data_IF_473972497809
#
_entry.id   IF_473972497809
#
_cell.length_a   1.000
_cell.length_b   1.000
_cell.length_c   1.000
_cell.angle_alpha   90.00
_cell.angle_beta   90.00
_cell.angle_gamma   90.00
#
_symmetry.space_group_name_H-M   'P 1'
#
loop_
_entity.id
_entity.type
_entity.pdbx_description
1 polymer ?
#
# COMPACT_ATOMS: atom_id res chain seq x y z
N UNK A 1 25.18 58.35 -0.54
CA UNK A 1 24.00 59.05 -0.75
C UNK A 1 24.25 59.07 -2.27
N UNK A 2 23.20 58.97 -3.20
CA UNK A 2 22.72 58.38 -4.59
C UNK A 2 23.58 59.64 -5.41
N UNK A 3 24.83 59.27 -6.58
CA UNK A 3 24.49 59.79 -7.73
C UNK A 3 23.92 59.17 -8.66
N UNK A 4 22.89 60.15 -9.47
CA UNK A 4 21.87 59.49 -10.26
C UNK A 4 23.09 60.04 -11.79
N UNK A 5 22.32 59.05 -12.29
CA UNK A 5 22.71 59.15 -14.32
C UNK A 5 21.44 58.92 -15.30
N UNK A 6 20.67 59.67 -15.40
CA UNK A 6 19.56 59.09 -16.30
C UNK A 6 19.88 60.21 -17.58
N UNK A 7 20.37 58.62 -19.01
CA UNK A 7 20.00 58.92 -20.31
C UNK A 7 19.33 58.12 -20.54
N UNK A 8 18.15 59.33 -21.15
CA UNK A 8 17.03 58.96 -22.20
C UNK A 8 17.54 58.51 -23.61
N UNK A 9 16.62 57.37 -24.13
CA UNK A 9 16.79 57.56 -25.74
C UNK A 9 16.27 55.92 -25.72
N UNK A 10 14.61 55.78 -26.03
CA UNK A 10 14.47 55.97 -26.97
C UNK A 10 14.06 54.29 -28.07
N UNK A 11 13.28 53.32 -28.23
CA UNK A 11 12.34 52.69 -29.09
C UNK A 11 11.11 52.39 -28.92
N UNK A 12 10.29 53.09 -29.29
CA UNK A 12 8.66 52.52 -29.06
C UNK A 12 8.83 51.48 -30.32
N UNK A 13 7.96 50.56 -30.00
CA UNK A 13 6.85 50.26 -30.78
C UNK A 13 5.68 49.47 -30.22
N UNK A 14 4.77 49.99 -30.24
CA UNK A 14 3.01 49.38 -29.74
C UNK A 14 2.42 48.40 -29.95
N UNK A 15 1.38 47.81 -29.34
CA UNK A 15 0.16 46.81 -29.95
C UNK A 15 0.49 45.74 -30.79
N UNK A 16 0.24 44.79 -30.27
CA UNK A 16 -1.31 44.35 -30.04
C UNK A 16 -1.46 43.56 -29.09
N UNK A 17 -2.17 43.44 -28.24
CA UNK A 17 -3.78 42.59 -27.55
C UNK A 17 -4.01 41.42 -28.48
N UNK A 18 -3.99 40.19 -28.73
CA UNK A 18 -5.25 39.57 -29.19
C UNK A 18 -5.83 38.76 -28.30
N UNK A 19 -6.68 38.47 -27.84
CA UNK A 19 -7.52 37.42 -27.24
C UNK A 19 -8.33 36.92 -28.19
N UNK A 20 -8.22 35.40 -28.22
CA UNK A 20 -9.10 34.67 -29.15
C UNK A 20 -8.61 33.20 -29.20
N UNK A 21 -8.79 31.84 -28.57
CA UNK A 21 -8.63 30.63 -29.13
C UNK A 21 -8.79 29.89 -28.45
N UNK A 22 -9.40 28.74 -27.72
CA UNK A 22 -9.55 27.63 -27.55
C UNK A 22 -9.14 27.05 -28.59
N UNK A 23 -7.97 26.30 -28.54
CA UNK A 23 -7.42 25.11 -29.55
C UNK A 23 -7.12 23.99 -28.81
N UNK A 24 -8.02 23.29 -28.29
CA UNK A 24 -7.61 22.24 -28.43
C UNK A 24 -6.13 21.07 -28.73
N UNK A 25 -5.16 21.60 -27.98
CA UNK A 25 -3.74 21.24 -29.15
C UNK A 25 -3.46 20.31 -27.36
N UNK A 26 -3.42 18.95 -28.56
CA UNK A 26 -2.43 17.91 -27.79
C UNK A 26 -1.06 18.30 -27.71
N UNK A 27 -0.52 18.74 -26.86
CA UNK A 27 0.80 18.68 -26.48
C UNK A 27 1.68 17.88 -26.68
N UNK A 28 1.87 17.55 -28.07
CA UNK A 28 2.66 16.86 -28.25
C UNK A 28 4.20 17.37 -28.28
N UNK A 29 5.09 17.49 -27.37
CA UNK A 29 6.49 17.84 -27.46
C UNK A 29 7.26 17.65 -28.57
N UNK A 30 8.13 18.58 -29.02
CA UNK A 30 8.44 17.60 -30.43
C UNK A 30 9.81 16.27 -30.18
N UNK A 31 9.16 15.65 -31.27
CA UNK A 31 10.28 14.29 -30.72
C UNK A 31 11.34 14.97 -31.53
N UNK A 32 12.41 14.52 -30.28
CA UNK A 32 14.12 14.93 -30.47
C UNK A 32 14.58 14.11 -32.18
N UNK A 33 15.18 14.74 -32.83
CA UNK A 33 16.12 14.09 -33.95
C UNK A 33 17.46 13.43 -33.89
N UNK A 34 17.45 13.07 -32.01
CA UNK A 34 18.33 12.22 -31.82
C UNK A 34 18.08 10.30 -32.30
N UNK A 35 18.88 9.74 -32.89
CA UNK A 35 18.67 8.78 -33.46
C UNK A 35 17.87 7.87 -32.22
N UNK A 36 16.59 7.23 -32.48
CA UNK A 36 15.70 5.72 -31.95
C UNK A 36 17.10 4.69 -30.54
N UNK A 37 16.41 5.02 -29.45
CA UNK A 37 16.77 4.27 -28.93
C UNK A 37 16.39 2.94 -28.48
N UNK A 38 16.81 1.75 -28.51
CA UNK A 38 15.95 0.04 -28.18
C UNK A 38 16.24 0.31 -26.44
N UNK A 39 15.18 -0.25 -25.72
CA UNK A 39 15.73 -0.64 -24.02
C UNK A 39 15.83 -2.56 -24.25
N UNK A 40 16.61 -2.45 -23.69
CA UNK A 40 15.93 -4.48 -23.22
C UNK A 40 15.76 -4.47 -21.66
N UNK A 41 14.17 -4.10 -21.50
CA UNK A 41 13.49 -3.52 -20.06
C UNK A 41 13.84 -5.12 -19.22
N UNK A 42 13.50 -5.13 -18.07
CA UNK A 42 13.45 -6.40 -16.92
C UNK A 42 12.40 -5.67 -16.11
N UNK A 43 11.56 -6.02 -15.86
CA UNK A 43 10.66 -6.06 -14.07
C UNK A 43 11.35 -7.29 -13.11
N UNK A 44 12.08 -6.08 -12.23
CA UNK A 44 12.30 -6.93 -10.65
C UNK A 44 11.25 -7.43 -9.99
N UNK A 45 11.41 -8.57 -8.55
CA UNK A 45 10.59 -9.58 -8.44
C UNK A 45 9.29 -8.95 -8.00
N UNK A 46 8.64 -9.07 -8.84
CA UNK A 46 7.08 -9.30 -8.73
C UNK A 46 6.89 -11.24 -8.92
N UNK A 47 6.98 -12.31 -8.04
CA UNK A 47 6.57 -13.06 -8.64
C UNK A 47 4.94 -13.35 -9.59
N UNK A 48 5.32 -14.09 -10.59
CA UNK A 48 3.74 -14.25 -11.22
C UNK A 48 3.38 -15.43 -10.71
N UNK A 49 2.41 -15.37 -9.64
CA UNK A 49 1.54 -16.48 -9.33
C UNK A 49 0.17 -16.31 -8.84
N UNK A 50 -1.17 -16.82 -9.64
CA UNK A 50 -2.72 -16.13 -8.75
C UNK A 50 -2.27 -17.01 -7.80
N UNK A 51 -2.51 -15.91 -6.22
CA UNK A 51 -3.74 -16.26 -5.22
C UNK A 51 -4.46 -15.96 -5.45
N UNK A 52 -5.11 -16.46 -4.23
CA UNK A 52 -7.00 -15.79 -3.81
C UNK A 52 -6.31 -15.96 -2.17
N UNK A 53 -7.43 -15.25 -1.59
CA UNK A 53 -7.85 -14.96 -0.80
C UNK A 53 -8.03 -15.86 0.30
N UNK A 54 -7.27 -15.57 1.55
CA UNK A 54 -8.03 -15.77 3.17
C UNK A 54 -6.65 -16.79 3.38
N UNK A 55 -5.58 -17.09 2.88
CA UNK A 55 -4.43 -18.21 3.06
C UNK A 55 -3.67 -17.06 3.32
N UNK A 56 -2.48 -17.69 4.89
CA UNK A 56 -1.53 -16.75 5.45
C UNK A 56 -0.36 -16.67 3.85
N UNK A 57 -0.21 -15.83 4.17
CA UNK A 57 1.12 -15.37 3.21
C UNK A 57 2.41 -16.13 3.73
N UNK A 58 2.97 -16.96 3.10
CA UNK A 58 4.37 -17.48 3.39
C UNK A 58 5.32 -16.59 3.21
N UNK A 59 6.69 -16.55 3.99
CA UNK A 59 7.41 -15.84 3.68
C UNK A 59 8.21 -15.92 2.22
N UNK A 60 8.70 -14.94 1.51
CA UNK A 60 8.81 -14.75 0.50
C UNK A 60 7.73 -15.20 -0.81
N UNK A 61 6.87 -14.81 -0.52
CA UNK A 61 5.57 -14.79 -1.41
C UNK A 61 5.46 -13.52 -2.14
N UNK A 62 5.59 -12.91 -2.93
CA UNK A 62 5.83 -11.78 -3.81
C UNK A 62 4.39 -11.32 -4.10
N UNK A 63 3.53 -10.14 -4.33
CA UNK A 63 2.60 -9.30 -4.59
C UNK A 63 3.04 -9.74 -6.17
N UNK A 64 1.57 -10.08 -6.65
CA UNK A 64 2.17 -10.35 -8.24
C UNK A 64 1.36 -9.46 -9.09
N UNK A 65 1.95 -9.45 -10.00
CA UNK A 65 2.02 -8.14 -11.01
C UNK A 65 0.71 -9.16 -11.89
N UNK A 66 -0.65 -8.73 -11.67
CA UNK A 66 -1.89 -9.00 -12.64
C UNK A 66 -2.27 -8.24 -14.24
N UNK A 67 -1.89 -6.82 -14.08
CA UNK A 67 -1.44 -6.11 -15.15
C UNK A 67 -0.67 -4.51 -14.99
N UNK A 68 -0.69 -3.74 -15.55
CA UNK A 68 -0.21 -2.54 -15.19
C UNK A 68 0.06 -1.74 -16.24
N UNK A 69 0.97 -0.65 -16.11
CA UNK A 69 0.95 0.56 -17.44
C UNK A 69 2.32 0.92 -16.93
N UNK A 70 3.21 0.86 -18.36
CA UNK A 70 4.84 1.31 -18.31
C UNK A 70 4.86 2.48 -19.08
N UNK A 71 5.79 3.37 -18.47
CA UNK A 71 6.03 4.73 -19.19
C UNK A 71 7.39 4.60 -19.49
N UNK A 72 7.47 5.13 -20.22
CA UNK A 72 8.89 5.86 -20.91
C UNK A 72 9.00 7.49 -21.18
N UNK A 73 9.82 8.14 -20.42
CA UNK A 73 9.66 9.61 -19.65
C UNK A 73 11.40 10.22 -19.64
N UNK A 74 11.05 10.99 -20.54
CA UNK A 74 12.41 12.15 -20.54
C UNK A 74 12.61 12.91 -19.12
N UNK A 75 13.89 13.48 -19.36
CA UNK A 75 14.22 14.42 -18.10
C UNK A 75 13.28 15.71 -17.58
N UNK A 76 12.18 16.25 -18.23
CA UNK A 76 11.13 16.82 -17.72
C UNK A 76 9.68 16.31 -17.31
N UNK A 77 9.85 15.03 -17.27
CA UNK A 77 8.72 14.48 -16.88
C UNK A 77 7.99 14.24 -17.71
N UNK A 78 8.08 14.53 -19.09
CA UNK A 78 7.05 14.22 -20.15
C UNK A 78 6.77 12.51 -20.66
N UNK A 79 5.34 12.08 -20.51
CA UNK A 79 5.51 10.60 -21.15
C UNK A 79 5.57 10.52 -22.60
N UNK A 80 6.63 9.87 -23.31
CA UNK A 80 7.22 9.78 -24.43
C UNK A 80 6.39 8.20 -25.41
N UNK A 81 6.26 7.62 -24.18
CA UNK A 81 5.32 6.30 -24.76
C UNK A 81 4.98 6.18 -23.50
N UNK A 82 3.82 4.94 -23.82
CA UNK A 82 3.07 4.17 -22.64
C UNK A 82 2.62 2.68 -23.24
N UNK A 83 2.84 1.76 -22.92
CA UNK A 83 2.24 0.15 -22.76
C UNK A 83 1.49 -0.12 -21.90
N UNK A 84 0.55 -0.89 -22.23
CA UNK A 84 -0.38 -1.77 -20.82
C UNK A 84 0.57 -3.19 -20.83
N UNK A 85 0.40 -3.41 -19.82
CA UNK A 85 1.24 -4.63 -18.91
C UNK A 85 -0.10 -5.45 -18.80
N UNK A 86 0.35 -6.83 -19.39
CA UNK A 86 -1.25 -7.56 -19.64
C UNK A 86 -0.53 -9.10 -20.06
N UNK A 87 -1.69 -10.32 -19.73
CA UNK A 87 -1.62 -11.64 -20.27
C UNK A 87 -1.74 -11.68 -21.51
N UNK A 88 -2.48 -10.34 -22.73
CA UNK A 88 -3.26 -10.26 -23.90
C UNK A 88 -2.49 -9.23 -24.50
N UNK A 89 -1.68 -10.18 -25.99
CA UNK A 89 -0.85 -9.53 -26.58
C UNK A 89 -1.85 -8.72 -28.10
N UNK A 90 -3.02 -8.42 -27.72
CA UNK A 90 -3.17 -8.17 -28.65
C UNK A 90 -3.90 -7.02 -29.46
N UNK A 91 -2.61 -5.97 -28.91
CA UNK A 91 -2.19 -4.50 -29.67
C UNK A 91 -0.81 -4.48 -29.53
N UNK A 92 0.05 -3.96 -30.23
CA UNK A 92 1.49 -3.24 -30.33
C UNK A 92 1.64 -2.38 -28.84
N UNK A 93 0.83 -1.74 -28.55
CA UNK A 93 0.74 -1.41 -27.24
C UNK A 93 0.62 -2.08 -26.08
N UNK A 94 0.88 -3.56 -26.36
CA UNK A 94 0.49 -4.48 -25.12
C UNK A 94 2.14 -5.31 -24.94
N UNK A 95 2.61 -5.20 -24.11
CA UNK A 95 3.95 -5.90 -22.98
C UNK A 95 3.03 -7.40 -22.75
N UNK A 96 3.61 -8.67 -22.65
CA UNK A 96 3.24 -9.69 -22.11
C UNK A 96 4.01 -9.78 -20.68
N UNK A 97 3.04 -9.79 -19.58
CA UNK A 97 3.87 -9.98 -18.03
C UNK A 97 5.10 -10.94 -18.29
N UNK A 98 4.81 -12.26 -18.46
CA UNK A 98 5.83 -12.93 -18.49
C UNK A 98 7.57 -12.75 -19.66
N UNK A 99 7.00 -12.03 -20.63
CA UNK A 99 7.80 -10.97 -21.57
C UNK A 99 8.49 -10.52 -20.39
N UNK A 100 7.89 -9.07 -20.19
CA UNK A 100 8.10 -8.04 -19.19
C UNK A 100 9.07 -8.36 -18.14
N UNK A 101 8.69 -9.46 -17.57
CA UNK A 101 9.75 -10.34 -16.06
C UNK A 101 10.74 -11.23 -17.23
N UNK A 102 10.81 -11.69 -17.82
CA UNK A 102 12.07 -12.72 -18.38
C UNK A 102 12.77 -11.71 -19.25
N UNK A 103 12.47 -10.30 -19.50
CA UNK A 103 12.86 -9.26 -20.24
C UNK A 103 12.83 -9.17 -21.57
N UNK A 104 11.74 -7.71 -21.90
CA UNK A 104 11.32 -7.53 -22.90
C UNK A 104 12.07 -6.28 -23.80
N UNK A 105 12.36 -6.60 -25.53
CA UNK A 105 13.01 -5.81 -26.28
C UNK A 105 11.50 -4.81 -26.56
N UNK A 106 12.29 -3.41 -26.12
CA UNK A 106 11.38 -2.46 -26.71
C UNK A 106 12.03 -1.41 -27.33
N UNK A 107 11.56 -1.17 -29.04
CA UNK A 107 12.51 -0.44 -29.88
C UNK A 107 11.54 0.74 -30.33
N UNK A 108 12.36 1.21 -31.18
CA UNK A 108 11.59 2.76 -31.59
C UNK A 108 11.06 3.60 -30.45
N UNK A 109 12.43 4.21 -29.16
CA UNK A 109 11.81 5.13 -28.28
C UNK A 109 12.95 6.28 -28.48
N UNK A 110 12.06 7.53 -28.01
CA UNK A 110 12.76 8.63 -28.85
C UNK A 110 13.82 8.75 -27.92
N UNK A 111 14.57 9.34 -28.55
CA UNK A 111 16.20 9.42 -28.68
C UNK A 111 16.45 10.46 -26.76
N UNK A 112 15.43 11.10 -26.56
CA UNK A 112 15.51 11.88 -25.06
C UNK A 112 14.77 10.86 -24.08
N UNK A 113 14.39 9.63 -24.18
CA UNK A 113 13.90 8.92 -22.63
C UNK A 113 14.98 8.41 -22.23
N UNK A 114 14.91 8.74 -21.16
CA UNK A 114 16.05 8.83 -20.10
C UNK A 114 15.53 7.75 -18.44
N UNK A 115 14.02 7.49 -18.56
CA UNK A 115 13.38 7.05 -17.03
C UNK A 115 12.48 5.96 -17.63
N UNK A 116 11.93 4.97 -17.03
CA UNK A 116 11.04 4.02 -16.40
C UNK A 116 10.41 4.12 -15.81
N UNK A 117 8.96 3.74 -15.48
CA UNK A 117 8.16 4.04 -14.45
C UNK A 117 7.32 2.63 -14.92
N UNK A 118 6.74 2.09 -13.99
CA UNK A 118 5.97 1.15 -14.11
C UNK A 118 4.96 0.81 -12.87
N UNK A 119 3.34 1.47 -13.05
CA UNK A 119 2.52 1.21 -11.92
C UNK A 119 1.88 -0.27 -12.37
N UNK A 120 1.44 -0.99 -11.43
CA UNK A 120 0.87 -2.51 -11.29
C UNK A 120 -0.28 -2.59 -10.15
N UNK A 121 -1.22 -3.29 -11.08
CA UNK A 121 -2.16 -3.62 -10.22
C UNK A 121 -3.24 -2.30 -10.08
N UNK A 122 -3.07 -1.23 -10.49
CA UNK A 122 -4.13 0.30 -10.83
C UNK A 122 -4.81 0.18 -12.25
N UNK A 123 -5.52 0.57 -12.24
CA UNK A 123 -6.39 1.17 -13.60
C UNK A 123 -7.00 2.41 -13.43
N UNK A 124 -6.82 2.93 -14.69
CA UNK A 124 -7.46 3.58 -15.21
C UNK A 124 -6.70 5.39 -15.20
N UNK A 125 -5.38 4.76 -15.29
CA UNK A 125 -4.11 5.70 -14.80
C UNK A 125 -4.16 6.71 -16.43
N UNK A 126 -4.12 8.00 -16.10
CA UNK A 126 -3.41 8.72 -17.43
C UNK A 126 -2.10 7.93 -18.39
N UNK A 127 -2.32 7.93 -19.93
CA UNK A 127 -1.11 7.41 -20.68
C UNK A 127 -0.46 8.24 -21.23
N UNK A 128 -0.99 9.74 -20.99
CA UNK A 128 0.01 10.75 -21.70
C UNK A 128 -0.02 11.68 -20.94
N UNK A 129 1.33 12.73 -21.49
CA UNK A 129 0.96 14.02 -20.27
C UNK A 129 2.68 13.97 -19.57
N UNK A 130 2.24 14.66 -18.26
CA UNK A 130 3.28 14.35 -17.27
C UNK A 130 3.80 13.05 -16.58
N UNK A 131 4.82 12.49 -15.89
CA UNK A 131 4.95 11.56 -14.95
C UNK A 131 4.54 11.46 -13.84
N UNK A 132 4.05 12.82 -13.43
CA UNK A 132 3.66 13.53 -12.23
C UNK A 132 2.17 13.33 -11.81
N UNK A 133 1.75 13.40 -13.14
CA UNK A 133 -0.36 13.33 -13.06
C UNK A 133 -0.18 11.76 -12.73
N UNK A 134 0.61 10.97 -13.13
CA UNK A 134 -0.07 9.52 -12.67
C UNK A 134 0.65 9.15 -11.15
N UNK A 135 1.59 9.73 -11.22
CA UNK A 135 2.25 9.72 -9.52
C UNK A 135 1.11 10.56 -9.07
N UNK A 136 0.70 11.20 -8.61
CA UNK A 136 -0.46 11.60 -7.70
C UNK A 136 -1.70 11.15 -8.24
N UNK A 137 -2.32 10.31 -8.96
CA UNK A 137 -3.37 9.46 -8.58
C UNK A 137 -3.55 8.81 -7.35
N UNK A 138 -4.15 8.83 -6.88
CA UNK A 138 -5.03 8.58 -5.63
C UNK A 138 -5.30 7.53 -5.35
N UNK A 139 -4.83 6.85 -4.50
CA UNK A 139 -5.79 5.06 -4.14
C UNK A 139 -6.74 5.11 -2.71
N UNK A 140 -7.69 4.77 -3.00
CA UNK A 140 -7.94 4.54 -1.20
C UNK A 140 -7.96 3.16 -0.92
N UNK A 141 -8.01 3.22 0.50
CA UNK A 141 -7.64 1.86 1.60
C UNK A 141 -8.82 0.42 0.74
N UNK A 142 -9.76 0.83 0.92
CA UNK A 142 -10.88 -0.19 0.23
C UNK A 142 -10.35 -0.95 -1.03
N UNK A 143 -9.42 -0.64 -1.94
CA UNK A 143 -9.06 -0.88 -3.06
C UNK A 143 -7.67 -1.66 -3.14
N UNK A 144 -7.30 -1.33 -1.57
CA UNK A 144 -6.05 -2.60 -1.64
C UNK A 144 -6.48 -3.67 -0.85
N UNK A 145 -8.18 -4.06 -0.84
CA UNK A 145 -8.44 -5.01 0.25
C UNK A 145 -7.65 -6.41 -0.07
N UNK A 146 -7.73 -7.08 -0.94
CA UNK A 146 -7.02 -8.06 -1.69
C UNK A 146 -5.31 -8.12 -2.04
N UNK A 147 -5.07 -9.09 -1.30
CA UNK A 147 -3.83 -8.84 -2.12
C UNK A 147 -3.03 -9.12 -3.10
N UNK A 148 -3.55 -9.38 -3.79
CA UNK A 148 -4.14 -9.25 -5.41
C UNK A 148 -4.05 -7.75 -6.32
N UNK A 149 -4.97 -6.77 -5.53
CA UNK A 149 -5.14 -5.85 -5.64
C UNK A 149 -4.06 -4.68 -5.32
N UNK A 150 -3.28 -5.04 -4.62
CA UNK A 150 -2.28 -4.18 -3.60
C UNK A 150 -1.38 -3.48 -4.85
N UNK A 151 -1.30 -2.34 -4.96
CA UNK A 151 -0.67 -1.30 -6.15
C UNK A 151 0.92 -1.42 -5.61
N UNK A 152 1.15 -1.73 -6.52
CA UNK A 152 2.73 -2.16 -7.02
C UNK A 152 3.42 -0.70 -7.92
N UNK A 153 4.31 -0.50 -7.20
CA UNK A 153 4.95 1.03 -7.52
C UNK A 153 6.80 1.07 -8.11
N UNK A 154 6.97 1.09 -9.26
CA UNK A 154 8.14 1.44 -9.62
C UNK A 154 9.13 1.95 -10.38
N UNK A 155 10.34 2.67 -10.22
CA UNK A 155 10.92 3.32 -11.36
C UNK A 155 12.94 2.90 -11.73
N UNK A 156 12.99 3.05 -13.13
CA UNK A 156 14.44 2.68 -13.45
C UNK A 156 14.81 3.67 -14.45
N UNK A 157 16.25 4.41 -14.20
CA UNK A 157 16.81 4.87 -15.08
C UNK A 157 17.10 3.95 -16.64
N UNK A 158 17.48 4.45 -17.73
CA UNK A 158 17.92 3.80 -18.90
C UNK A 158 19.52 3.63 -18.40
N UNK A 159 19.96 2.61 -18.87
CA UNK A 159 21.76 2.37 -18.61
C UNK A 159 22.41 1.96 -19.76
N UNK A 160 23.20 2.69 -20.30
CA UNK A 160 24.21 2.74 -21.35
C UNK A 160 24.58 1.07 -21.91
N UNK A 161 24.42 1.02 -23.21
CA UNK A 161 24.61 0.05 -23.47
C UNK A 161 25.88 0.10 -23.64
N UNK A 162 26.97 -1.32 -23.21
CA UNK A 162 28.10 -1.91 -23.14
C UNK A 162 28.67 -2.30 -24.02
N UNK A 163 29.54 -1.77 -25.05
CA UNK A 163 29.90 -3.00 -26.32
C UNK A 163 30.67 -3.94 -26.08
N UNK A 164 30.03 -5.19 -27.39
CA UNK A 164 29.03 -5.09 -28.60
C UNK A 164 27.62 -4.24 -28.51
N UNK A 165 27.13 -4.53 -27.83
CA UNK A 165 25.74 -4.20 -27.28
C UNK A 165 24.92 -2.98 -27.89
N UNK A 166 24.31 -2.85 -28.19
CA UNK A 166 23.58 -1.69 -28.89
C UNK A 166 22.30 -1.07 -28.16
N UNK A 167 21.62 -1.83 -27.71
CA UNK A 167 20.56 -1.92 -26.73
C UNK A 167 21.09 -1.34 -25.06
N UNK A 168 20.12 0.15 -24.66
CA UNK A 168 20.03 0.07 -23.23
C UNK A 168 19.73 -1.17 -22.35
N UNK A 169 19.65 -0.56 -21.42
CA UNK A 169 19.04 -1.94 -20.29
C UNK A 169 18.02 -0.70 -19.04
N UNK A 170 17.27 -1.71 -18.92
CA UNK A 170 16.86 -0.62 -17.70
C UNK A 170 16.10 -1.98 -16.51
N UNK A 171 16.52 -2.07 -15.22
CA UNK A 171 15.61 -2.86 -14.81
C UNK A 171 14.58 -2.20 -13.56
N UNK A 172 13.46 -2.30 -13.40
CA UNK A 172 12.97 -1.76 -12.61
C UNK A 172 12.25 -3.19 -11.27
N UNK A 173 12.66 -1.90 -10.35
CA UNK A 173 12.25 -3.24 -9.01
C UNK A 173 10.77 -2.98 -8.78
N UNK A 174 9.49 -3.35 -8.64
CA UNK A 174 8.26 -3.09 -7.79
C UNK A 174 8.20 -3.28 -6.96
N UNK A 175 7.71 -2.71 -5.99
CA UNK A 175 6.90 -3.01 -4.76
C UNK A 175 5.67 -2.32 -4.26
N UNK A 176 5.60 -3.12 -3.41
CA UNK A 176 3.86 -2.90 -2.76
C UNK A 176 4.02 -1.59 -2.04
N UNK A 177 2.78 -0.29 -2.47
CA UNK A 177 2.95 0.28 -1.52
C UNK A 177 1.73 0.33 -0.20
N UNK A 178 1.89 -1.00 0.02
CA UNK A 178 1.17 -1.10 1.21
C UNK A 178 1.68 -2.09 1.87
N UNK A 179 1.67 -1.87 3.47
CA UNK A 179 2.11 -2.91 4.60
C UNK A 179 1.07 -3.44 5.06
N UNK A 180 0.94 -4.94 5.02
CA UNK A 180 -0.18 -6.70 5.63
C UNK A 180 -0.11 -6.70 7.02
N UNK A 181 -0.83 -6.51 7.76
CA UNK A 181 -0.83 -7.49 9.34
C UNK A 181 -1.92 -7.94 8.95
N UNK A 182 -1.34 -9.69 9.49
CA UNK A 182 -2.14 -10.76 9.50
C UNK A 182 -2.13 -11.03 11.09
N UNK A 183 -3.95 -11.60 11.41
CA UNK A 183 -4.24 -11.80 12.78
C UNK A 183 -4.56 -13.53 12.93
N UNK A 184 -4.07 -14.27 13.13
CA UNK A 184 -3.98 -15.75 13.38
C UNK A 184 -5.67 -15.93 14.03
N UNK A 185 -5.50 -15.68 15.07
CA UNK A 185 -6.37 -16.14 16.46
C UNK A 185 -6.63 -15.24 17.36
N UNK A 186 -7.63 -14.75 18.07
CA UNK A 186 -7.72 -14.07 19.51
C UNK A 186 -8.03 -14.88 20.58
N UNK A 187 -6.67 -15.10 21.71
CA UNK A 187 -7.41 -16.36 22.69
C UNK A 187 -7.08 -15.06 24.22
N UNK A 188 -8.31 -16.01 25.25
CA UNK A 188 -8.37 -15.73 26.21
C UNK A 188 -7.86 -16.74 27.85
N UNK A 189 -7.15 -15.67 28.67
CA UNK A 189 -6.52 -16.04 29.33
C UNK A 189 -7.02 -15.56 30.57
N UNK A 190 -6.50 -16.04 31.94
CA UNK A 190 -7.26 -15.65 33.31
C UNK A 190 -8.22 -16.20 33.71
N UNK A 191 -9.85 -15.75 34.45
CA UNK A 191 -10.62 -16.06 34.77
C UNK A 191 -11.65 -16.24 33.52
N UNK A 192 -11.13 -15.67 32.34
CA UNK A 192 -12.38 -15.69 30.95
C UNK A 192 -11.99 -17.48 30.47
N UNK A 193 -13.23 -17.85 30.36
CA UNK A 193 -13.89 -19.54 29.64
C UNK A 193 -13.87 -19.42 28.12
N UNK A 194 -15.29 -18.59 27.83
CA UNK A 194 -15.72 -18.02 26.64
C UNK A 194 -15.63 -16.61 26.50
N UNK A 195 -16.25 -16.44 25.03
CA UNK A 195 -16.54 -15.16 24.76
C UNK A 195 -16.91 -15.36 23.03
N UNK A 196 -17.40 -14.05 22.41
CA UNK A 196 -17.86 -13.45 20.99
C UNK A 196 -17.38 -12.89 20.74
N UNK A 197 -16.75 -12.74 19.43
CA UNK A 197 -16.27 -11.84 18.51
C UNK A 197 -16.79 -11.29 17.68
N UNK A 198 -17.45 -9.81 17.95
CA UNK A 198 -18.32 -8.96 17.13
C UNK A 198 -17.91 -8.38 16.17
N UNK A 199 -16.44 -8.13 15.90
CA UNK A 199 -15.82 -7.15 14.96
C UNK A 199 -14.25 -7.11 15.69
N UNK A 200 -13.83 -7.30 14.38
CA UNK A 200 -12.52 -6.35 14.38
C UNK A 200 -11.86 -5.22 13.34
N UNK A 201 -11.32 -4.04 14.29
CA UNK A 201 -11.55 -2.83 13.14
C UNK A 201 -10.03 -2.78 13.13
N UNK A 202 -8.84 -2.09 12.22
CA UNK A 202 -7.83 -1.01 12.18
C UNK A 202 -8.35 0.29 12.70
N UNK A 203 -7.77 0.88 13.91
CA UNK A 203 -7.35 2.06 13.60
C UNK A 203 -5.89 3.07 13.50
N UNK A 204 -5.90 3.97 13.47
CA UNK A 204 -4.84 4.51 13.32
C UNK A 204 -3.98 4.07 12.05
N UNK A 205 -4.52 4.37 10.86
CA UNK A 205 -4.24 4.17 9.12
C UNK A 205 -4.34 5.34 8.43
N UNK A 206 -4.07 5.40 7.78
CA UNK A 206 -4.41 6.17 6.16
C UNK A 206 -5.26 5.63 5.28
N UNK A 207 -5.99 6.08 5.07
CA UNK A 207 -7.49 6.10 4.39
C UNK A 207 -7.27 6.45 2.48
N UNK A 208 -6.33 7.07 2.72
CA UNK A 208 -5.30 7.24 1.36
C UNK A 208 -4.05 7.22 0.97
N UNK A 209 -3.56 6.98 0.07
CA UNK A 209 -2.26 7.03 -0.78
C UNK A 209 -1.86 7.55 -2.18
N UNK A 210 -0.94 8.36 -2.28
CA UNK A 210 -0.97 8.19 -4.21
C UNK A 210 0.00 7.15 -4.38
N UNK A 211 0.19 6.73 -5.85
CA UNK A 211 0.03 5.71 -6.75
C UNK A 211 1.57 5.19 -6.06
N UNK A 212 2.44 6.83 -6.13
CA UNK A 212 3.96 6.19 -5.64
C UNK A 212 4.40 6.11 -4.29
N UNK A 213 2.89 5.21 -3.37
CA UNK A 213 3.62 5.21 -2.58
C UNK A 213 3.56 6.11 -1.34
N UNK A 214 3.62 7.71 -1.27
CA UNK A 214 3.31 8.89 -0.74
C UNK A 214 1.92 8.89 0.28
N UNK A 215 2.04 9.19 1.25
CA UNK A 215 0.72 9.13 2.36
C UNK A 215 1.08 10.49 3.09
N UNK A 216 -0.31 11.27 3.16
CA UNK A 216 -0.32 12.39 3.84
C UNK A 216 -0.79 12.28 4.84
N UNK A 217 -0.92 13.54 5.96
CA UNK A 217 -1.50 13.39 7.50
C UNK A 217 -2.72 14.18 7.67
N UNK A 218 -3.02 14.62 6.38
CA UNK A 218 -4.74 15.12 5.99
C UNK A 218 -5.61 13.61 5.93
N UNK A 219 -5.05 12.28 5.53
CA UNK A 219 -5.74 11.07 5.11
C UNK A 219 -5.45 9.98 6.25
N UNK A 220 -4.66 10.89 7.60
CA UNK A 220 -4.30 10.36 8.84
C UNK A 220 -5.98 9.78 9.23
N UNK A 221 -6.36 8.64 9.28
CA UNK A 221 -7.84 8.15 10.55
C UNK A 221 -7.71 7.89 12.12
N UNK A 222 -7.96 8.41 12.99
CA UNK A 222 -7.96 8.13 14.10
C UNK A 222 -9.66 8.20 15.00
N UNK A 223 -10.22 7.52 15.36
CA UNK A 223 -11.57 7.49 15.91
C UNK A 223 -11.26 7.51 17.34
N UNK A 224 -10.23 6.87 18.09
CA UNK A 224 -10.05 7.68 19.70
C UNK A 224 -11.12 6.70 20.30
N UNK A 225 -11.19 7.23 21.70
CA UNK A 225 -11.93 6.42 22.63
C UNK A 225 -13.26 6.73 22.64
N UNK A 226 -13.93 6.66 21.49
CA UNK A 226 -15.11 6.66 21.23
C UNK A 226 -15.78 4.96 21.08
N UNK A 227 -16.77 4.25 21.59
CA UNK A 227 -17.14 2.80 21.84
C UNK A 227 -18.28 2.85 20.47
N UNK A 228 -19.19 3.87 19.93
CA UNK A 228 -20.16 3.99 19.48
C UNK A 228 -19.51 3.89 18.04
N UNK A 229 -18.33 4.35 17.80
CA UNK A 229 -17.50 4.54 16.42
C UNK A 229 -17.07 2.71 15.79
N UNK A 230 -16.81 1.96 17.30
CA UNK A 230 -16.50 0.68 16.41
C UNK A 230 -17.81 -0.13 16.73
N UNK A 231 -18.69 0.00 15.71
CA UNK A 231 -19.79 -0.66 15.43
C UNK A 231 -20.08 -0.67 13.35
N UNK A 232 -20.81 -1.21 13.18
CA UNK A 232 -21.19 -2.10 11.56
C UNK A 232 -21.75 -0.61 11.09
N UNK A 233 -21.35 -0.61 9.95
CA UNK A 233 -21.91 0.80 9.26
C UNK A 233 -21.98 1.92 9.92
N UNK A 234 -20.70 2.48 10.23
CA UNK A 234 -20.70 3.91 11.09
C UNK A 234 -20.52 4.52 10.51
N UNK A 235 -20.29 6.23 10.53
CA UNK A 235 -19.56 6.89 9.63
C UNK A 235 -17.77 6.68 9.79
N UNK A 236 -17.39 6.29 10.63
CA UNK A 236 -16.09 5.97 11.00
C UNK A 236 -15.56 4.39 10.28
N UNK A 237 -16.24 3.63 10.52
CA UNK A 237 -16.82 2.45 9.61
C UNK A 237 -17.61 1.74 8.42
N UNK A 238 -18.07 2.85 7.24
CA UNK A 238 -18.65 2.68 6.15
C UNK A 238 -18.87 1.11 5.76
N UNK A 239 -19.84 0.63 5.60
CA UNK A 239 -19.94 -0.71 4.57
C UNK A 239 -18.88 -0.56 3.52
N UNK A 240 -18.31 0.43 2.36
CA UNK A 240 -17.61 0.47 1.73
C UNK A 240 -16.24 -0.48 2.42
N UNK A 241 -15.67 0.02 3.52
CA UNK A 241 -14.77 -0.55 4.41
C UNK A 241 -13.99 -1.82 4.80
N UNK A 242 -15.25 -2.58 4.62
CA UNK A 242 -15.20 -3.76 5.00
C UNK A 242 -14.87 -4.84 3.99
N UNK A 243 -14.05 -5.94 3.57
CA UNK A 243 -13.39 -6.08 4.84
C UNK A 243 -12.04 -5.78 4.84
N UNK A 244 -11.35 -4.45 4.09
CA UNK A 244 -10.11 -3.94 4.03
C UNK A 244 -9.71 -3.18 5.28
N UNK A 245 -10.50 -2.83 6.44
CA UNK A 245 -9.89 -2.13 7.18
C UNK A 245 -11.17 -3.09 8.38
N UNK A 246 -12.03 -3.47 8.55
CA UNK A 246 -13.03 -3.95 9.77
C UNK A 246 -13.43 -5.14 9.38
N UNK A 247 -13.89 -6.06 9.98
CA UNK A 247 -14.88 -7.51 10.19
C UNK A 247 -16.20 -7.08 11.16
N UNK A 248 -17.10 -7.04 10.57
CA UNK A 248 -18.37 -7.56 11.92
C UNK A 248 -18.99 -8.47 11.59
N UNK A 249 -19.53 -9.20 12.31
CA UNK A 249 -19.72 -10.54 12.67
C UNK A 249 -21.21 -10.33 13.06
N UNK A 250 -22.52 -10.91 12.30
CA UNK A 250 -23.65 -10.83 12.85
C UNK A 250 -24.29 -12.69 12.21
N UNK A 251 -24.23 -13.75 12.76
CA UNK A 251 -23.94 -13.97 14.52
C UNK A 251 -22.47 -13.63 14.68
N UNK A 252 -22.43 -13.15 16.12
CA UNK A 252 -21.51 -12.82 16.62
C UNK A 252 -20.04 -14.28 16.26
N UNK A 253 -19.22 -14.31 16.18
CA UNK A 253 -18.08 -15.11 15.97
C UNK A 253 -17.52 -15.84 17.59
N UNK A 254 -18.23 -16.99 18.08
CA UNK A 254 -17.77 -17.98 18.99
C UNK A 254 -16.44 -17.99 18.95
N UNK A 255 -15.75 -18.08 20.14
CA UNK A 255 -14.76 -18.74 20.65
C UNK A 255 -15.14 -20.32 20.48
N UNK A 256 -13.97 -20.96 20.54
CA UNK A 256 -14.05 -22.81 20.84
C UNK A 256 -12.23 -23.00 21.38
N UNK A 257 -13.12 -23.04 22.97
CA UNK A 257 -11.89 -23.60 23.60
C UNK A 257 -11.20 -22.29 24.23
N UNK A 258 -11.71 -21.20 24.80
CA UNK A 258 -11.16 -19.66 24.57
C UNK A 258 -10.09 -19.20 23.37
N UNK A 259 -10.36 -19.94 22.23
CA UNK A 259 -9.79 -19.26 21.09
C UNK A 259 -10.85 -18.46 19.91
N UNK A 260 -10.71 -17.46 19.94
CA UNK A 260 -11.78 -16.92 18.15
C UNK A 260 -10.74 -17.05 17.51
N UNK A 261 -10.95 -17.59 15.78
CA UNK A 261 -10.81 -17.55 14.32
C UNK A 261 -11.06 -17.26 13.53
N UNK A 262 -10.24 -17.08 12.07
CA UNK A 262 -11.40 -16.40 11.20
C UNK A 262 -11.82 -18.41 11.01
N UNK A 263 -13.01 -18.30 9.94
CA UNK A 263 -13.24 -19.34 9.29
C UNK A 263 -12.71 -19.91 8.23
N UNK A 264 -12.48 -21.56 8.22
CA UNK A 264 -11.54 -22.51 6.90
C UNK A 264 -10.11 -22.73 7.72
N UNK A 265 -9.83 -23.42 7.24
CA UNK A 265 -8.60 -24.19 7.73
C UNK A 265 -7.41 -23.50 7.38
N UNK A 266 -6.54 -22.91 8.24
CA UNK A 266 -5.37 -22.04 8.17
C UNK A 266 -5.32 -20.72 7.58
N UNK A 267 -6.62 -19.82 7.98
CA UNK A 267 -7.25 -18.70 7.27
C UNK A 267 -7.16 -17.68 8.52
N UNK A 268 -6.25 -16.00 8.01
CA UNK A 268 -6.18 -15.47 8.81
C UNK A 268 -6.83 -14.32 8.75
N UNK A 269 -7.24 -13.29 9.58
CA UNK A 269 -7.57 -11.80 9.27
C UNK A 269 -6.53 -10.80 8.72
N UNK A 270 -6.58 -10.52 7.53
CA UNK A 270 -5.64 -9.72 7.01
C UNK A 270 -6.03 -8.44 6.61
N UNK A 271 -5.07 -7.18 6.50
CA UNK A 271 -5.49 -6.05 6.10
C UNK A 271 -4.61 -5.41 5.94
N UNK A 272 -4.68 -4.74 4.62
CA UNK A 272 -3.54 -4.42 3.58
C UNK A 272 -3.48 -2.70 3.59
N UNK A 273 -2.37 -1.68 4.40
CA UNK A 273 -2.85 -0.30 5.03
C UNK A 273 -1.67 0.71 3.95
N UNK A 274 -2.21 1.50 3.84
CA UNK A 274 -0.66 2.35 3.29
C UNK A 274 0.24 2.71 4.44
N UNK A 275 1.46 2.75 3.67
CA UNK A 275 2.49 2.77 4.47
C UNK A 275 3.83 3.31 3.89
N UNK A 276 4.58 4.47 4.19
CA UNK A 276 6.04 4.68 3.76
C UNK A 276 7.08 3.40 3.33
N UNK A 277 7.35 3.62 2.29
CA UNK A 277 9.32 2.73 2.49
C UNK A 277 9.68 3.08 3.84
N UNK A 278 9.76 4.27 4.24
CA UNK A 278 10.90 4.90 5.44
C UNK A 278 10.19 4.89 6.66
N UNK A 279 9.01 4.45 6.96
CA UNK A 279 7.79 4.15 7.82
C UNK A 279 7.03 4.95 7.64
N UNK A 280 5.45 3.89 8.42
CA UNK A 280 3.97 5.36 8.71
C UNK A 280 3.56 4.86 10.18
N UNK A 281 2.96 5.34 11.17
CA UNK A 281 2.19 4.83 12.20
C UNK A 281 2.14 4.00 12.10
N UNK A 282 2.34 3.21 13.48
CA UNK A 282 1.86 1.88 13.63
C UNK A 282 0.07 1.64 13.72
N UNK A 283 -0.37 0.76 13.21
CA UNK A 283 -1.91 1.00 13.39
C UNK A 283 -1.96 0.41 15.04
N UNK A 284 -3.54 0.86 15.59
CA UNK A 284 -4.18 0.04 16.00
C UNK A 284 -5.30 -1.27 16.02
N UNK A 285 -4.78 -2.33 16.58
CA UNK A 285 -6.08 -3.09 16.30
C UNK A 285 -7.50 -3.05 17.58
N UNK A 286 -8.57 -2.78 17.44
CA UNK A 286 -9.56 -3.13 18.45
C UNK A 286 -10.78 -4.24 17.92
N UNK A 287 -10.99 -4.78 18.75
CA UNK A 287 -11.44 -5.80 18.87
C UNK A 287 -12.73 -5.77 19.63
N UNK A 288 -13.96 -5.86 19.62
CA UNK A 288 -15.25 -5.87 20.24
C UNK A 288 -15.71 -7.02 20.33
N UNK A 289 -16.05 -7.35 21.87
CA UNK A 289 -16.22 -8.77 21.99
C UNK A 289 -18.01 -8.69 23.21
N UNK A 290 -18.68 -9.41 23.20
CA UNK A 290 -19.70 -9.91 23.54
C UNK A 290 -19.79 -11.52 24.26
N UNK A 291 -20.41 -11.36 25.63
CA UNK A 291 -21.09 -12.10 25.66
C UNK A 291 -19.58 -14.05 26.33
N UNK A 292 -18.85 -12.41 27.20
CA UNK A 292 -18.18 -12.70 28.20
C UNK A 292 -18.42 -13.69 29.32
N UNK A 293 -17.73 -15.16 29.21
CA UNK A 293 -17.73 -16.20 29.98
C UNK A 293 -16.62 -16.10 31.24
N UNK A 294 -17.02 -16.37 32.24
CA UNK A 294 -16.02 -16.53 33.12
C UNK A 294 -16.31 -17.51 34.49
N UNK A 295 -15.20 -18.20 35.14
CA UNK A 295 -15.28 -19.13 35.72
C UNK A 295 -15.35 -18.86 37.01
N UNK A 296 -15.00 -17.47 37.53
CA UNK A 296 -14.95 -17.13 38.91
C UNK A 296 -16.39 -15.75 39.45
N UNK A 297 -17.22 -16.27 38.18
CA UNK A 297 -18.62 -15.47 38.78
C UNK A 297 -18.96 -14.06 38.50
N UNK A 298 -17.80 -13.48 37.82
CA UNK A 298 -17.57 -12.12 37.37
C UNK A 298 -17.99 -11.78 36.17
N UNK A 299 -18.99 -10.47 35.72
CA UNK A 299 -20.06 -10.54 34.49
C UNK A 299 -19.23 -9.14 34.06
N UNK A 300 -19.38 -8.82 33.02
CA UNK A 300 -18.75 -7.87 32.20
C UNK A 300 -20.16 -7.01 30.76
N UNK A 301 -20.39 -6.26 31.06
CA UNK A 301 -21.68 -5.64 30.26
C UNK A 301 -20.85 -5.29 28.97
N UNK A 302 -21.98 -5.62 27.96
CA UNK A 302 -21.37 -5.52 26.18
C UNK A 302 -22.33 -4.14 26.07
N UNK A 303 -21.00 -3.72 24.79
CA UNK A 303 -19.63 -4.41 24.03
C UNK A 303 -18.68 -4.20 25.48
N UNK A 304 -17.56 -5.22 25.43
CA UNK A 304 -16.38 -5.27 25.26
C UNK A 304 -15.25 -4.63 25.02
N UNK A 305 -14.12 -3.91 25.41
CA UNK A 305 -12.79 -4.21 23.89
C UNK A 305 -11.69 -4.38 24.45
N UNK A 306 -10.70 -4.99 23.36
CA UNK A 306 -9.48 -4.98 23.40
C UNK A 306 -8.89 -4.42 22.69
N UNK A 307 -7.65 -4.07 22.84
CA UNK A 307 -7.05 -2.35 22.15
C UNK A 307 -5.45 -2.67 22.16
N UNK A 308 -4.99 -3.63 21.22
CA UNK A 308 -3.69 -3.59 20.98
C UNK A 308 -3.60 -2.36 20.12
N UNK A 309 -2.15 -1.88 20.81
CA UNK A 309 -1.62 -0.21 20.86
C UNK A 309 -0.50 -0.37 20.03
N UNK A 310 -0.07 -1.54 19.60
CA UNK A 310 1.20 -1.42 18.76
C UNK A 310 2.02 -2.64 18.98
N UNK A 311 3.06 -3.03 18.13
CA UNK A 311 3.72 -4.52 17.78
C UNK A 311 4.92 -4.23 18.25
N UNK A 312 5.48 -5.63 18.93
CA UNK A 312 7.34 -5.91 18.59
C UNK A 312 7.36 -6.90 18.09
N UNK A 313 8.93 -6.84 17.46
CA UNK A 313 9.49 -7.49 16.53
C UNK A 313 9.61 -8.68 17.21
N UNK A 314 10.31 -9.13 18.34
CA UNK A 314 10.70 -10.17 19.51
C UNK A 314 9.63 -10.05 20.86
N UNK A 315 9.06 -11.17 21.45
CA UNK A 315 8.52 -11.17 23.13
C UNK A 315 10.04 -10.42 23.68
N UNK A 316 9.16 -9.31 24.38
CA UNK A 316 10.25 -9.16 25.56
C UNK A 316 11.06 -7.58 25.27
N UNK A 317 10.84 -7.77 23.71
CA UNK A 317 11.41 -6.69 23.10
C UNK A 317 11.17 -4.75 22.92
N UNK A 318 11.66 -4.06 21.96
CA UNK A 318 10.89 -2.86 22.54
C UNK A 318 10.24 -2.63 21.29
N UNK A 319 9.06 -1.57 21.04
CA UNK A 319 8.32 -1.41 20.59
C UNK A 319 8.62 -1.26 18.94
N UNK A 320 7.83 -1.79 18.36
CA UNK A 320 8.28 -1.01 16.34
C UNK A 320 7.36 0.14 16.50
N UNK A 321 8.13 1.28 16.16
CA UNK A 321 8.03 2.57 15.99
C UNK A 321 7.33 2.82 14.64
N UNK A 322 7.05 1.93 13.55
CA UNK A 322 6.47 2.12 12.64
C UNK A 322 6.42 1.24 11.36
N UNK A 323 5.43 0.85 10.33
CA UNK A 323 5.23 -0.07 9.72
C UNK A 323 5.71 0.48 8.08
N UNK A 324 6.35 -0.42 7.10
CA UNK A 324 7.07 0.35 6.42
C UNK A 324 6.06 -1.08 5.24
N UNK A 325 6.00 0.05 4.06
CA UNK A 325 5.47 -0.47 2.45
C UNK A 325 6.06 -1.82 2.27
N UNK A 326 5.48 -2.70 1.70
CA UNK A 326 5.96 -4.15 1.39
C UNK A 326 6.78 -5.00 2.88
N UNK A 327 5.84 -4.68 3.70
CA UNK A 327 6.11 -5.66 4.76
C UNK A 327 4.87 -6.71 5.38
N UNK A 328 4.79 -8.13 5.50
CA UNK A 328 4.11 -8.69 6.14
C UNK A 328 4.50 -8.33 7.62
N UNK A 329 3.33 -8.12 8.67
CA UNK A 329 3.37 -8.01 10.10
C UNK A 329 2.56 -8.93 10.62
N UNK A 330 2.82 -10.28 10.88
CA UNK A 330 2.13 -11.50 11.26
C UNK A 330 2.31 -11.65 12.74
N UNK A 331 1.18 -11.63 13.33
CA UNK A 331 0.35 -12.01 14.46
C UNK A 331 -0.19 -13.55 14.28
N UNK A 332 1.23 -14.52 15.23
CA UNK A 332 1.15 -15.76 15.27
C UNK A 332 -0.33 -16.24 16.40
N UNK A 333 -0.70 -17.42 16.11
CA UNK A 333 -1.57 -18.26 16.90
C UNK A 333 -1.07 -17.88 18.65
N UNK A 334 -2.16 -17.77 19.55
CA UNK A 334 -1.44 -17.41 20.67
C UNK A 334 -1.08 -15.85 20.94
N UNK A 335 -0.30 -15.53 20.32
CA UNK A 335 0.53 -14.26 20.59
C UNK A 335 -0.48 -13.23 20.52
N UNK A 336 -1.88 -13.21 20.35
CA UNK A 336 -2.65 -12.09 21.17
C UNK A 336 -3.18 -13.10 21.78
N UNK A 337 -3.02 -12.73 23.55
CA UNK A 337 -3.75 -13.57 24.37
C UNK A 337 -4.01 -12.40 25.38
N UNK A 338 -5.57 -12.65 25.79
CA UNK A 338 -6.07 -10.99 26.33
C UNK A 338 -6.74 -11.98 27.76
N UNK A 339 -6.61 -11.21 28.99
CA UNK A 339 -7.61 -11.42 29.97
C UNK A 339 -8.50 -10.48 30.74
N UNK A 340 -8.98 -10.31 31.89
CA UNK A 340 -10.02 -9.65 32.89
C UNK A 340 -9.15 -8.54 33.23
N UNK A 341 -8.11 -7.87 32.85
CA UNK A 341 -7.49 -6.70 33.18
C UNK A 341 -7.43 -6.04 31.79
N UNK A 342 -7.60 -7.10 30.70
CA UNK A 342 -7.55 -6.20 29.39
C UNK A 342 -9.12 -5.94 28.42
N UNK A 343 -10.15 -5.97 29.64
CA UNK A 343 -11.74 -5.55 29.18
C UNK A 343 -11.93 -3.86 29.47
N UNK A 344 -12.07 -3.18 28.63
CA UNK A 344 -12.82 -2.25 28.88
C UNK A 344 -14.28 -1.90 28.03
N UNK A 345 -15.19 -0.95 28.39
CA UNK A 345 -16.38 -0.33 27.92
C UNK A 345 -15.74 0.40 27.00
N UNK A 346 -14.71 0.86 26.58
CA UNK A 346 -14.46 2.34 25.91
C UNK A 346 -13.13 1.74 25.03
N UNK A 347 -12.76 1.59 23.81
CA UNK A 347 -11.36 1.13 23.59
C UNK A 347 -10.46 2.68 23.41
N UNK A 348 -9.62 2.20 23.09
CA UNK A 348 -8.58 2.99 22.53
C UNK A 348 -8.43 3.93 24.30
N UNK A 349 -8.65 3.72 25.53
CA UNK A 349 -8.46 4.51 27.05
C UNK A 349 -7.13 3.99 27.16
N UNK A 350 -6.03 4.45 27.71
CA UNK A 350 -4.86 4.03 28.61
C UNK A 350 -4.67 3.28 29.89
N UNK A 351 -4.62 2.49 29.63
CA UNK A 351 -3.62 1.45 30.10
C UNK A 351 -3.92 -0.52 30.09
N UNK A 352 -4.00 -0.63 28.87
CA UNK A 352 -4.21 -2.26 28.95
C UNK A 352 -3.38 -2.95 27.60
N UNK A 353 -2.17 -2.93 27.62
CA UNK A 353 -0.90 -2.91 26.66
C UNK A 353 -1.21 -4.36 26.42
N UNK A 354 -1.71 -4.89 25.57
CA UNK A 354 -1.44 -6.34 24.75
C UNK A 354 -0.22 -5.59 23.47
N UNK A 355 0.96 -6.28 24.21
CA UNK A 355 2.13 -5.76 22.90
C UNK A 355 2.51 -7.61 22.33
N UNK A 356 1.79 -6.84 21.06
CA UNK A 356 1.43 -8.50 19.86
C UNK A 356 3.30 -8.68 19.86
N UNK A 357 3.81 -10.20 19.91
CA UNK A 357 5.17 -10.69 19.33
C UNK A 357 4.89 -10.42 17.76
N UNK A 358 5.02 -10.03 16.52
CA UNK A 358 4.92 -10.12 15.45
C UNK A 358 6.02 -10.71 14.56
N UNK A 359 6.23 -12.05 14.18
CA UNK A 359 7.52 -12.06 12.97
C UNK A 359 7.62 -11.28 12.09
N UNK A 360 8.53 -10.53 12.12
CA UNK A 360 9.00 -9.42 10.69
C UNK A 360 9.46 -10.60 9.50
N UNK A 361 8.22 -10.44 8.21
CA UNK A 361 8.71 -10.85 7.27
C UNK A 361 8.41 -9.52 6.42
N UNK A 362 10.20 -9.39 6.21
CA UNK A 362 10.78 -8.27 5.57
C UNK A 362 9.87 -9.52 3.88
N UNK A 363 9.48 -8.23 2.88
CA UNK A 363 9.58 -8.25 1.47
C UNK A 363 10.82 -7.79 1.29
N UNK A 364 11.62 -9.07 0.75
CA UNK A 364 12.55 -9.07 0.24
C UNK A 364 13.32 -10.35 -0.25
N UNK A 365 13.36 -11.02 -0.70
CA UNK A 365 14.66 -12.55 -0.70
C UNK A 365 15.68 -12.01 -1.03
N UNK A 366 16.30 -11.15 -0.06
CA UNK A 366 18.04 -11.67 0.30
C UNK A 366 18.54 -12.21 1.71
N UNK A 367 19.03 -13.63 1.30
CA UNK A 367 19.38 -14.31 2.16
C UNK A 367 20.20 -13.13 3.61
N UNK A 368 19.76 -12.96 4.81
CA UNK A 368 20.55 -12.13 5.90
C UNK A 368 20.03 -12.77 7.31
N UNK A 369 21.27 -12.59 8.03
CA UNK A 369 21.56 -13.07 9.10
C UNK A 369 21.08 -12.11 10.49
N UNK A 370 20.60 -12.79 11.41
CA UNK A 370 19.87 -11.77 12.57
C UNK A 370 21.60 -10.88 13.68
N UNK A 371 20.98 -9.98 14.51
CA UNK A 371 21.65 -9.53 15.22
C UNK A 371 20.80 -9.76 16.43
N UNK A 372 21.47 -9.49 17.89
CA UNK A 372 20.41 -10.09 19.19
C UNK A 372 20.37 -8.62 20.22
#
# INVERSE_FOLDING_TARGET
MKKKFSYLALLAMVLLLGFSGCSNGEDTEPVDNAKPKSVFLKLGKSAVTPHSVSSPVSNGTDVVLQSGDLYFVNASGAILKHYTITSSTTSATNINMTEAHNGASITNLPGNTEMVYVVGNTSGLPTSGNISTVQEVVLQVESQNDIEDANLYGSGPLVDPVSPATAYTCEVDLKPTVARIELTDITSSGVITDFKVDGIFIDNYFSQALVKGSVTSTDFVENGAVAAAFNDETSEYPAGLKPAIYDFYDPALSASTKVAKPAGTGTVWAYNLFASSTGSTVPRIIIRLSDIVTNDGSTYTAPQFVTVKGFKAVSGGASLTSIESGKIYKIAAGALTFNETDLSPIPNLSLIDIEVTVNLVAWTVVGVTPEL
#
